data_IF_918371047643
#
_entry.id   IF_918371047643
#
_cell.length_a   1.000
_cell.length_b   1.000
_cell.length_c   1.000
_cell.angle_alpha   90.00
_cell.angle_beta   90.00
_cell.angle_gamma   90.00
#
_symmetry.space_group_name_H-M   'P 1'
#
loop_
_entity.id
_entity.type
_entity.pdbx_description
1 polymer ?
#
# COMPACT_ATOMS: atom_id res chain seq x y z
N UNK A 1 -0.65 -19.63 8.59
CA UNK A 1 -0.08 -18.48 8.11
C UNK A 1 -0.94 -17.56 6.80
N UNK A 2 -1.77 -18.10 6.16
CA UNK A 2 -2.41 -18.46 5.19
C UNK A 2 -3.34 -16.92 5.09
N UNK A 3 -4.09 -16.65 6.38
CA UNK A 3 -5.09 -15.79 6.30
C UNK A 3 -4.16 -14.51 6.76
N UNK A 4 -3.41 -14.37 7.07
CA UNK A 4 -2.65 -12.89 7.06
C UNK A 4 -1.93 -12.14 5.98
N UNK A 5 -1.90 -12.87 4.85
CA UNK A 5 -1.34 -12.62 3.67
C UNK A 5 -3.04 -12.13 2.66
N UNK A 6 -3.88 -13.06 2.98
CA UNK A 6 -4.97 -11.95 2.24
C UNK A 6 -5.63 -11.01 3.21
N UNK A 7 -5.50 -10.53 4.36
CA UNK A 7 -5.76 -9.23 4.73
C UNK A 7 -5.18 -8.23 4.55
N UNK A 8 -3.58 -8.49 4.26
CA UNK A 8 -2.17 -7.64 4.18
C UNK A 8 -3.00 -7.16 2.29
N UNK A 9 -2.97 -8.01 1.70
CA UNK A 9 -3.01 -7.85 0.15
C UNK A 9 -4.68 -6.80 0.07
N UNK A 10 -6.00 -7.14 0.78
CA UNK A 10 -6.91 -6.73 0.44
C UNK A 10 -6.42 -4.96 0.96
N UNK A 11 -6.22 -4.92 2.40
CA UNK A 11 -5.66 -3.65 3.00
C UNK A 11 -4.77 -2.72 1.89
N UNK A 12 -4.30 -3.11 1.19
CA UNK A 12 -2.91 -2.55 0.18
C UNK A 12 -3.82 -2.17 -1.36
N UNK A 13 -4.96 -3.02 -1.62
CA UNK A 13 -5.54 -2.31 -2.89
C UNK A 13 -7.02 -1.49 -2.56
N UNK A 14 -7.33 -1.69 -1.12
CA UNK A 14 -7.97 -0.43 -0.63
C UNK A 14 -7.96 1.03 -0.65
N UNK A 15 -6.72 1.01 0.28
CA UNK A 15 -5.56 2.18 0.49
C UNK A 15 -5.50 2.26 -0.98
N UNK A 16 -4.88 1.68 -1.85
CA UNK A 16 -4.79 2.34 -3.27
C UNK A 16 -5.75 3.13 -3.74
N UNK A 17 -7.15 2.59 -3.51
CA UNK A 17 -8.51 2.98 -4.49
C UNK A 17 -8.27 4.63 -3.64
N UNK A 18 -8.01 4.26 -2.70
CA UNK A 18 -8.45 5.77 -2.15
C UNK A 18 -7.09 6.93 -2.35
N UNK A 19 -7.28 7.64 -3.35
CA UNK A 19 -6.08 8.18 -3.79
C UNK A 19 -5.79 9.71 -3.18
N UNK A 20 -6.80 10.57 -2.28
CA UNK A 20 -6.78 11.89 -1.73
C UNK A 20 -6.92 11.27 -0.23
N UNK A 21 -5.78 12.47 0.50
CA UNK A 21 -5.78 12.05 1.92
C UNK A 21 -7.00 12.46 2.60
N UNK A 22 -7.70 13.60 2.32
CA UNK A 22 -9.27 13.78 2.07
C UNK A 22 -10.15 12.87 2.56
N UNK A 23 -9.64 11.63 1.59
CA UNK A 23 -10.55 10.31 1.57
C UNK A 23 -10.00 9.14 2.30
N UNK A 24 -9.04 9.01 2.20
CA UNK A 24 -8.33 8.04 3.26
C UNK A 24 -8.32 8.21 4.89
N UNK A 25 -8.40 9.43 4.95
CA UNK A 25 -8.85 10.23 6.28
C UNK A 25 -10.13 9.37 6.76
N UNK A 26 -11.24 10.37 6.29
CA UNK A 26 -12.40 9.65 5.99
C UNK A 26 -13.10 8.21 6.22
N UNK A 27 -12.24 7.58 5.44
CA UNK A 27 -12.33 5.99 5.23
C UNK A 27 -12.15 5.37 6.64
N UNK A 28 -11.09 5.77 6.76
CA UNK A 28 -9.88 5.33 8.13
C UNK A 28 -10.63 5.66 9.36
N UNK A 29 -11.72 6.69 9.38
CA UNK A 29 -12.44 7.05 10.65
C UNK A 29 -13.23 6.07 10.77
N UNK A 30 -14.07 6.29 9.55
CA UNK A 30 -15.34 5.33 9.23
C UNK A 30 -14.73 3.64 9.89
N UNK A 31 -13.96 3.15 9.23
CA UNK A 31 -13.13 2.11 9.80
C UNK A 31 -12.93 1.73 11.25
N UNK A 32 -12.16 2.82 11.70
CA UNK A 32 -12.32 2.71 13.05
C UNK A 32 -13.25 2.98 14.21
N UNK A 33 -14.46 3.58 13.91
CA UNK A 33 -15.74 3.59 14.16
C UNK A 33 -16.37 1.91 14.13
N UNK A 34 -16.29 1.30 12.98
CA UNK A 34 -16.87 0.16 12.90
C UNK A 34 -16.11 -0.99 13.51
N UNK A 35 -15.14 -0.75 13.63
CA UNK A 35 -13.69 -1.99 14.32
C UNK A 35 -13.94 -1.49 15.60
N UNK A 36 -14.38 -0.56 16.23
CA UNK A 36 -13.91 0.38 17.31
C UNK A 36 -12.71 -0.15 18.28
N UNK A 37 -11.36 0.80 16.93
CA UNK A 37 -9.94 0.92 17.21
C UNK A 37 -10.16 1.93 18.59
N UNK A 38 -10.37 2.79 18.56
CA UNK A 38 -10.39 3.81 19.37
C UNK A 38 -9.06 4.74 19.07
N UNK A 39 -8.63 5.00 17.63
CA UNK A 39 -7.46 5.43 17.44
C UNK A 39 -7.40 7.23 17.07
N UNK A 40 -6.55 7.85 17.56
CA UNK A 40 -6.57 8.87 17.79
C UNK A 40 -6.74 9.96 16.01
N UNK A 41 -7.49 10.39 15.80
CA UNK A 41 -7.61 11.49 14.64
C UNK A 41 -6.70 11.96 14.32
N UNK A 42 -5.60 12.48 15.01
CA UNK A 42 -4.43 12.92 14.58
C UNK A 42 -3.59 12.06 13.90
N UNK A 43 -3.17 10.90 14.68
CA UNK A 43 -2.68 9.09 14.25
C UNK A 43 -2.80 9.07 12.96
N UNK A 44 -4.71 9.51 12.52
CA UNK A 44 -5.13 8.73 11.06
C UNK A 44 -4.59 10.18 10.23
N UNK A 45 -4.94 11.07 10.73
CA UNK A 45 -4.55 12.29 9.53
C UNK A 45 -3.40 11.93 9.14
N UNK A 46 -2.24 11.89 10.00
CA UNK A 46 -0.81 11.38 9.48
C UNK A 46 -0.37 10.43 8.97
N UNK A 47 -1.15 9.42 8.94
CA UNK A 47 -1.39 7.84 7.86
C UNK A 47 -1.86 8.36 6.73
N UNK A 48 -2.88 9.12 6.55
CA UNK A 48 -3.42 9.59 5.77
C UNK A 48 -2.66 10.40 4.41
N UNK A 49 -1.51 11.42 5.01
CA UNK A 49 -0.60 12.00 4.33
C UNK A 49 0.15 11.59 4.05
N UNK A 50 0.92 10.60 4.93
CA UNK A 50 2.15 10.04 4.61
C UNK A 50 1.70 8.92 3.26
N UNK A 51 0.58 8.50 3.53
CA UNK A 51 -0.32 7.57 2.20
C UNK A 51 0.06 8.12 0.67
N UNK A 52 -0.37 9.72 0.73
CA UNK A 52 -0.70 10.01 -0.38
C UNK A 52 1.03 10.50 -0.85
N UNK A 53 1.60 10.92 -0.18
CA UNK A 53 3.01 10.85 -0.14
C UNK A 53 3.73 9.89 -0.84
N UNK A 54 3.49 8.59 -0.39
CA UNK A 54 3.94 7.28 -1.12
C UNK A 54 3.08 7.31 -3.08
N UNK A 55 2.48 7.51 -3.26
CA UNK A 55 1.29 7.25 -3.76
C UNK A 55 2.06 8.49 -4.89
N UNK A 56 1.93 9.79 -5.03
CA UNK A 56 2.73 10.69 -5.83
C UNK A 56 4.17 10.45 -5.75
N UNK A 57 4.42 9.82 -5.32
CA UNK A 57 6.44 9.83 -5.64
C UNK A 57 6.61 8.46 -6.32
N UNK A 58 5.66 7.26 -5.92
CA UNK A 58 5.58 6.03 -7.07
C UNK A 58 4.86 6.73 -8.53
N UNK A 59 4.32 7.86 -8.80
CA UNK A 59 3.86 8.54 -10.10
C UNK A 59 5.16 9.47 -11.16
N UNK A 60 6.09 9.30 -10.26
CA UNK A 60 7.40 10.44 -10.97
C UNK A 60 8.35 9.47 -11.62
N UNK A 61 8.38 9.88 -12.72
CA UNK A 61 9.15 8.41 -13.98
C UNK A 61 10.18 8.36 -13.40
N UNK A 62 10.65 9.04 -12.93
CA UNK A 62 12.74 8.65 -12.65
C UNK A 62 12.18 7.62 -11.37
N UNK A 63 11.47 7.66 -10.68
CA UNK A 63 10.90 6.71 -9.55
C UNK A 63 10.76 5.16 -10.34
N UNK A 64 9.59 5.50 -11.29
CA UNK A 64 8.88 4.33 -11.66
C UNK A 64 10.39 3.74 -12.73
N UNK A 65 11.00 4.34 -13.23
CA UNK A 65 12.09 3.90 -13.81
C UNK A 65 12.89 3.17 -13.26
N UNK A 66 13.28 3.57 -12.06
CA UNK A 66 14.47 2.86 -10.72
C UNK A 66 13.59 1.98 -9.94
N UNK A 67 12.32 2.07 -10.02
CA UNK A 67 11.43 0.85 -9.27
C UNK A 67 11.17 -0.02 -9.99
N UNK A 68 11.51 -0.32 -11.61
CA UNK A 68 10.25 -1.31 -12.58
C UNK A 68 10.77 -2.64 -12.51
N UNK A 69 9.64 -3.33 -12.33
CA UNK A 69 9.47 -4.93 -12.28
C UNK A 69 10.92 -5.71 -12.30
N UNK A 70 12.22 -5.66 -13.37
CA UNK A 70 13.12 -6.30 -13.85
C UNK A 70 13.95 -6.09 -12.89
N UNK A 71 13.90 -4.83 -12.07
CA UNK A 71 15.04 -4.19 -11.19
C UNK A 71 14.49 -4.77 -10.04
N UNK A 72 12.87 -4.67 -9.19
CA UNK A 72 12.45 -4.79 -8.28
C UNK A 72 12.47 -6.84 -8.08
N UNK A 73 12.87 -7.53 -9.35
CA UNK A 73 12.93 -9.09 -9.32
C UNK A 73 14.21 -9.55 -9.53
N UNK A 74 15.45 -8.73 -9.16
CA UNK A 74 16.73 -9.10 -8.78
C UNK A 74 16.77 -9.86 -7.47
N UNK A 75 17.54 -10.73 -7.15
CA UNK A 75 18.00 -11.26 -6.20
C UNK A 75 18.83 -11.16 -5.69
N UNK A 76 19.08 -10.63 -4.28
CA UNK A 76 20.38 -9.88 -4.09
C UNK A 76 21.01 -10.88 -3.00
N UNK A 77 22.26 -11.35 -2.60
CA UNK A 77 22.66 -12.16 -2.11
C UNK A 77 21.53 -12.95 -0.59
N UNK A 78 20.79 -12.20 0.20
CA UNK A 78 20.33 -12.60 1.72
C UNK A 78 18.96 -12.50 0.79
N UNK A 79 18.69 -11.26 -0.27
CA UNK A 79 17.54 -10.79 -0.30
C UNK A 79 16.76 -11.38 -1.25
N UNK A 80 15.48 -12.31 -1.52
CA UNK A 80 14.56 -12.69 -2.47
C UNK A 80 13.88 -11.31 -3.15
N UNK A 81 14.30 -11.61 -4.83
CA UNK A 81 13.57 -10.84 -6.05
C UNK A 81 12.06 -10.66 -5.24
N UNK A 82 11.62 -9.22 -6.13
CA UNK A 82 10.17 -9.32 -5.33
C UNK A 82 9.35 -9.73 -6.67
N UNK A 83 8.44 -10.71 -6.16
CA UNK A 83 7.62 -11.15 -7.29
C UNK A 83 6.65 -10.69 -8.03
N UNK A 84 6.29 -10.25 -8.93
CA UNK A 84 5.76 -9.89 -10.09
C UNK A 84 4.04 -10.62 -9.65
N UNK A 85 3.22 -9.64 -8.93
CA UNK A 85 2.25 -10.04 -8.97
C UNK A 85 1.11 -10.79 -10.18
N UNK A 86 1.20 -10.34 -11.26
CA UNK A 86 0.05 -10.27 -12.76
C UNK A 86 0.67 -11.54 -12.96
N UNK A 87 1.88 -11.38 -13.20
CA UNK A 87 2.58 -12.85 -13.74
C UNK A 87 2.22 -14.69 -12.39
N UNK A 88 1.69 -13.91 -11.18
CA UNK A 88 1.43 -14.91 -10.50
C UNK A 88 -0.18 -15.50 -10.87
N UNK A 89 -0.79 -14.42 -10.96
CA UNK A 89 -2.58 -14.51 -11.50
C UNK A 89 -2.69 -15.00 -12.88
N UNK A 90 -1.75 -15.03 -14.03
CA UNK A 90 -1.99 -15.32 -15.74
C UNK A 90 -1.46 -16.74 -15.53
N UNK A 91 -0.95 -17.34 -14.60
CA UNK A 91 -0.69 -18.75 -14.90
C UNK A 91 -1.38 -19.84 -14.52
#
# INVERSE_FOLDING_TARGET
MAKELCLTKVRVVILKQWKKPKTIFKNLMALNRIQECGLEEKRLLSVANARQGWYRMATIRDINFLLNPTILGKKTKSRPGLVDPLAYYLN
#
